data_IF_960426808466
#
_entry.id   IF_960426808466
#
_cell.length_a   1.000
_cell.length_b   1.000
_cell.length_c   1.000
_cell.angle_alpha   90.00
_cell.angle_beta   90.00
_cell.angle_gamma   90.00
#
_symmetry.space_group_name_H-M   'P 1'
#
loop_
_entity.id
_entity.type
_entity.pdbx_description
1 polymer ?
#
# COMPACT_ATOMS: atom_id res chain seq x y z
N UNK A 1 62.66 -32.08 29.67
CA UNK A 1 61.01 -32.37 29.52
C UNK A 1 60.76 -31.92 27.99
N UNK A 2 59.46 -32.64 27.37
CA UNK A 2 58.90 -31.86 26.04
C UNK A 2 59.83 -32.08 24.53
N UNK A 3 59.60 -33.38 24.17
CA UNK A 3 58.97 -33.93 23.15
C UNK A 3 58.21 -33.15 21.77
N UNK A 4 59.09 -33.64 20.73
CA UNK A 4 58.62 -33.70 19.22
C UNK A 4 57.43 -32.54 18.73
N UNK A 5 58.50 -32.29 17.88
CA UNK A 5 58.12 -31.23 16.51
C UNK A 5 58.25 -32.02 15.15
N UNK A 6 57.49 -32.33 14.54
CA UNK A 6 57.38 -32.36 13.14
C UNK A 6 57.08 -34.17 13.00
N UNK A 7 55.68 -34.53 12.41
CA UNK A 7 55.06 -35.58 11.45
C UNK A 7 53.92 -35.26 11.52
N UNK A 8 53.45 -35.42 10.20
CA UNK A 8 51.86 -35.52 9.90
C UNK A 8 51.25 -34.75 9.30
N UNK A 9 51.92 -33.92 7.66
CA UNK A 9 51.58 -33.40 6.23
C UNK A 9 51.11 -34.39 5.84
N UNK A 10 50.18 -35.48 5.52
CA UNK A 10 49.91 -36.21 4.44
C UNK A 10 48.48 -36.92 5.55
N UNK A 11 47.28 -36.42 5.25
CA UNK A 11 46.11 -37.53 4.90
C UNK A 11 44.70 -36.60 5.09
N UNK A 12 44.71 -35.80 4.52
CA UNK A 12 43.42 -34.93 4.17
C UNK A 12 42.97 -35.15 2.91
N UNK A 13 42.99 -36.01 2.04
CA UNK A 13 42.30 -36.11 1.05
C UNK A 13 41.93 -37.54 0.50
N UNK A 14 40.16 -37.60 0.65
CA UNK A 14 39.22 -38.99 0.35
C UNK A 14 38.53 -39.04 1.24
N UNK A 15 37.65 -38.40 1.63
CA UNK A 15 36.01 -38.80 1.90
C UNK A 15 35.00 -38.35 0.71
N UNK A 16 35.53 -38.31 -0.19
CA UNK A 16 33.94 -38.37 -1.34
C UNK A 16 34.00 -39.86 -1.42
N UNK A 17 32.39 -40.22 -0.77
CA UNK A 17 31.91 -41.17 -1.10
C UNK A 17 31.58 -41.80 -2.34
N UNK A 18 32.52 -42.69 -3.23
CA UNK A 18 32.14 -43.26 -4.01
C UNK A 18 30.96 -44.08 -4.05
N UNK A 19 29.83 -43.67 -4.80
CA UNK A 19 28.54 -44.02 -5.26
C UNK A 19 29.32 -45.03 -6.36
N UNK A 20 28.43 -46.48 -5.21
CA UNK A 20 28.95 -47.72 -5.92
C UNK A 20 27.72 -47.70 -7.71
N UNK A 21 28.52 -47.69 -8.56
CA UNK A 21 27.37 -47.44 -9.76
C UNK A 21 27.44 -49.43 -10.15
N UNK A 22 25.69 -49.45 -10.24
CA UNK A 22 25.44 -51.16 -10.21
C UNK A 22 25.82 -50.84 -12.27
N UNK A 23 25.83 -52.34 -12.12
CA UNK A 23 26.30 -52.74 -13.77
C UNK A 23 24.84 -52.17 -14.40
N UNK A 24 24.94 -51.94 -15.73
CA UNK A 24 23.95 -51.13 -16.39
C UNK A 24 23.01 -52.12 -17.14
N UNK A 25 21.86 -52.83 -16.60
CA UNK A 25 20.65 -53.39 -17.05
C UNK A 25 20.07 -53.15 -18.35
N UNK A 26 20.16 -54.15 -19.14
CA UNK A 26 19.04 -53.72 -20.93
C UNK A 26 17.99 -54.98 -20.15
N UNK A 27 16.79 -53.85 -20.92
CA UNK A 27 15.69 -55.03 -20.96
C UNK A 27 14.88 -54.53 -22.32
N UNK A 28 14.37 -55.56 -22.59
CA UNK A 28 13.43 -55.59 -24.37
C UNK A 28 12.39 -56.35 -23.55
N UNK A 29 11.33 -55.56 -23.63
CA UNK A 29 9.69 -56.20 -23.40
C UNK A 29 8.79 -55.51 -24.09
N UNK A 30 7.82 -56.86 -24.98
CA UNK A 30 7.01 -55.89 -25.52
C UNK A 30 5.48 -56.39 -24.97
N UNK A 31 4.66 -55.74 -24.67
CA UNK A 31 3.60 -56.06 -23.50
C UNK A 31 3.21 -57.09 -22.58
N UNK A 32 4.57 -56.68 -21.75
CA UNK A 32 4.34 -57.11 -20.24
C UNK A 32 3.76 -56.93 -19.46
N UNK A 33 3.20 -57.92 -18.46
CA UNK A 33 2.67 -57.48 -17.40
C UNK A 33 3.63 -55.95 -16.44
N UNK A 34 2.87 -54.97 -16.53
CA UNK A 34 3.93 -54.37 -15.30
C UNK A 34 4.44 -54.70 -14.14
N UNK A 35 4.04 -55.49 -13.57
CA UNK A 35 4.23 -56.38 -12.34
C UNK A 35 5.87 -56.90 -12.69
N UNK A 36 5.34 -58.02 -13.23
CA UNK A 36 6.55 -58.94 -13.55
C UNK A 36 7.88 -58.40 -14.58
N UNK A 37 7.41 -57.38 -15.36
CA UNK A 37 8.93 -56.08 -15.62
C UNK A 37 9.31 -55.69 -14.85
N UNK A 38 8.82 -55.04 -13.17
CA UNK A 38 9.52 -54.31 -12.10
C UNK A 38 10.26 -55.31 -11.50
N UNK A 39 9.51 -56.09 -11.56
CA UNK A 39 10.15 -57.80 -10.38
C UNK A 39 11.41 -57.96 -11.61
N UNK A 40 11.59 -58.08 -12.38
CA UNK A 40 12.64 -58.79 -13.78
C UNK A 40 13.90 -57.63 -13.63
N UNK A 41 13.56 -56.09 -13.37
CA UNK A 41 14.51 -55.48 -13.27
C UNK A 41 15.00 -55.29 -12.08
N UNK A 42 14.65 -55.70 -10.74
CA UNK A 42 14.85 -55.62 -9.58
C UNK A 42 15.61 -56.86 -9.40
N UNK A 43 15.19 -57.64 -9.82
CA UNK A 43 16.00 -58.51 -10.04
C UNK A 43 17.42 -58.91 -10.74
N UNK A 44 17.31 -58.10 -11.58
CA UNK A 44 18.72 -57.88 -12.62
C UNK A 44 19.75 -57.41 -12.22
N UNK A 45 18.73 -56.12 -11.14
CA UNK A 45 19.81 -55.37 -10.43
C UNK A 45 20.02 -55.18 -9.23
N UNK A 46 19.70 -56.52 -8.51
CA UNK A 46 19.76 -56.52 -6.98
C UNK A 46 19.22 -55.27 -6.23
N UNK A 47 18.06 -55.18 -6.07
CA UNK A 47 17.31 -54.05 -5.68
C UNK A 47 16.06 -55.06 -4.62
N UNK A 48 16.26 -54.89 -3.30
CA UNK A 48 14.81 -55.32 -2.81
C UNK A 48 13.07 -54.71 -2.91
N UNK A 49 12.78 -54.94 -4.07
CA UNK A 49 11.56 -54.70 -4.44
C UNK A 49 10.11 -55.13 -4.27
N UNK A 50 9.20 -54.80 -3.28
CA UNK A 50 8.24 -55.50 -2.90
C UNK A 50 6.92 -54.24 -3.52
N UNK A 51 6.19 -54.92 -4.84
CA UNK A 51 5.39 -54.79 -5.68
C UNK A 51 3.86 -55.23 -4.91
N UNK A 52 3.25 -54.31 -4.42
CA UNK A 52 1.33 -53.78 -4.07
C UNK A 52 0.30 -54.33 -4.85
N UNK A 53 -0.42 -55.74 -4.41
CA UNK A 53 -1.44 -56.34 -5.49
C UNK A 53 -2.46 -54.69 -6.23
N UNK A 54 -2.26 -53.65 -6.30
CA UNK A 54 -2.83 -52.34 -6.88
C UNK A 54 -2.13 -51.99 -8.50
N UNK A 55 -0.86 -52.99 -8.03
CA UNK A 55 0.10 -52.38 -9.45
C UNK A 55 -0.24 -53.36 -10.59
N UNK A 56 -1.59 -52.74 -11.68
CA UNK A 56 -1.65 -53.62 -12.70
C UNK A 56 -1.48 -52.84 -13.99
N UNK A 57 -1.30 -53.58 -14.99
CA UNK A 57 -1.39 -52.80 -16.69
C UNK A 57 -0.30 -53.72 -17.30
N UNK A 58 0.09 -53.01 -18.84
CA UNK A 58 1.05 -53.33 -19.65
C UNK A 58 2.10 -52.67 -20.13
N UNK A 59 3.82 -53.10 -20.15
CA UNK A 59 4.42 -52.44 -20.63
C UNK A 59 5.07 -52.43 -21.65
N UNK A 60 4.99 -51.97 -23.05
CA UNK A 60 6.15 -52.10 -23.81
C UNK A 60 7.36 -51.08 -23.58
N UNK A 61 8.19 -51.76 -23.73
CA UNK A 61 10.01 -50.99 -23.49
C UNK A 61 11.01 -51.49 -23.64
N UNK A 62 11.82 -50.83 -24.02
CA UNK A 62 13.14 -51.08 -24.70
C UNK A 62 14.44 -50.02 -24.21
N UNK A 63 15.00 -50.56 -23.18
CA UNK A 63 15.59 -49.81 -21.85
C UNK A 63 17.00 -50.04 -21.43
N UNK A 64 17.86 -49.74 -21.28
CA UNK A 64 19.22 -49.52 -21.22
C UNK A 64 19.92 -48.53 -20.16
N UNK A 65 19.84 -49.13 -18.51
CA UNK A 65 20.41 -48.31 -17.60
C UNK A 65 20.69 -48.62 -16.24
N UNK A 66 20.52 -47.78 -15.18
CA UNK A 66 20.89 -48.10 -13.81
C UNK A 66 19.95 -48.77 -13.58
N UNK A 67 19.47 -50.06 -12.52
CA UNK A 67 18.24 -50.93 -12.32
C UNK A 67 16.81 -49.85 -11.30
N UNK A 68 17.79 -49.02 -10.64
CA UNK A 68 17.00 -47.87 -9.53
C UNK A 68 16.54 -47.05 -11.01
N UNK A 69 16.48 -46.46 -11.31
CA UNK A 69 16.40 -45.25 -12.98
C UNK A 69 15.24 -45.91 -13.58
N UNK A 70 15.11 -47.22 -13.51
CA UNK A 70 14.10 -48.46 -14.89
C UNK A 70 13.17 -48.84 -14.22
N UNK A 71 13.60 -48.61 -12.86
CA UNK A 71 12.52 -48.81 -11.85
C UNK A 71 11.39 -47.79 -11.98
N UNK A 72 12.09 -46.64 -12.05
CA UNK A 72 11.18 -45.26 -11.82
C UNK A 72 10.65 -44.63 -13.11
N UNK A 73 11.31 -45.06 -13.90
CA UNK A 73 10.80 -45.13 -15.40
C UNK A 73 9.69 -45.79 -15.75
N UNK A 74 9.68 -46.87 -15.67
CA UNK A 74 8.40 -48.04 -16.02
C UNK A 74 7.31 -47.74 -14.94
N UNK A 75 7.53 -47.27 -13.83
CA UNK A 75 6.74 -47.22 -12.65
C UNK A 75 5.47 -45.68 -13.31
N UNK A 76 6.99 -44.75 -13.39
CA UNK A 76 6.27 -43.26 -14.09
C UNK A 76 4.77 -43.59 -15.81
N UNK A 77 5.38 -44.53 -16.13
CA UNK A 77 5.05 -44.88 -17.37
C UNK A 77 3.48 -45.19 -17.33
N UNK A 78 3.36 -45.46 -16.06
CA UNK A 78 1.97 -46.24 -16.06
C UNK A 78 0.71 -45.65 -14.81
N UNK A 79 2.12 -44.48 -13.63
CA UNK A 79 1.53 -43.82 -12.88
C UNK A 79 1.61 -44.44 -11.78
N UNK A 80 2.64 -45.21 -11.26
CA UNK A 80 2.91 -46.14 -10.32
C UNK A 80 3.78 -45.63 -9.73
N UNK A 81 4.05 -45.54 -7.74
CA UNK A 81 4.58 -44.56 -7.28
C UNK A 81 5.44 -45.89 -6.62
N UNK A 82 6.98 -45.27 -6.62
CA UNK A 82 7.96 -46.39 -5.86
C UNK A 82 8.51 -45.24 -4.46
N UNK A 83 8.66 -45.85 -3.53
CA UNK A 83 9.06 -45.17 -2.16
C UNK A 83 9.97 -46.23 -1.63
N UNK A 84 11.14 -45.06 -1.45
CA UNK A 84 12.00 -45.82 -0.65
C UNK A 84 12.04 -46.13 0.66
N UNK A 85 11.71 -47.46 1.70
CA UNK A 85 11.73 -47.21 2.93
C UNK A 85 13.16 -48.48 3.48
N UNK A 86 13.92 -47.44 3.73
CA UNK A 86 15.30 -47.67 4.19
C UNK A 86 15.72 -48.70 3.04
N UNK A 87 15.90 -49.71 3.34
CA UNK A 87 17.15 -50.83 1.95
C UNK A 87 15.85 -51.06 0.84
N UNK A 88 14.60 -51.01 0.94
CA UNK A 88 13.36 -51.96 0.14
C UNK A 88 12.81 -51.03 -0.44
N UNK A 89 12.38 -50.79 -1.50
CA UNK A 89 11.87 -50.63 -2.73
C UNK A 89 10.01 -50.99 -2.43
N UNK A 90 9.31 -50.01 -2.51
CA UNK A 90 8.10 -50.79 -2.29
C UNK A 90 6.97 -49.92 -3.61
N UNK A 91 6.28 -50.76 -5.01
CA UNK A 91 5.61 -50.43 -5.94
C UNK A 91 4.36 -50.64 -5.26
N UNK A 92 3.19 -48.73 -5.57
CA UNK A 92 1.99 -48.75 -4.98
C UNK A 92 1.54 -48.63 -6.09
N UNK A 93 0.16 -49.06 -6.10
CA UNK A 93 -0.68 -49.12 -7.46
C UNK A 93 -1.41 -47.61 -6.96
N UNK A 94 -2.23 -47.48 -7.92
CA UNK A 94 -3.00 -45.92 -8.11
C UNK A 94 -4.17 -45.89 -6.83
N UNK A 95 -4.79 -47.11 -6.58
CA UNK A 95 -5.72 -47.07 -5.68
C UNK A 95 -5.14 -47.00 -4.41
N UNK A 96 -4.19 -46.93 -3.88
CA UNK A 96 -3.45 -46.30 -2.44
C UNK A 96 -3.51 -45.05 -2.65
N UNK A 97 -3.86 -44.11 -3.13
CA UNK A 97 -3.84 -42.88 -3.06
C UNK A 97 -5.12 -42.63 -2.27
N UNK A 98 -5.76 -43.21 -1.87
CA UNK A 98 -7.42 -42.91 -1.21
C UNK A 98 -7.51 -43.46 0.51
N UNK A 99 -6.15 -44.02 0.99
CA UNK A 99 -5.81 -44.18 2.12
C UNK A 99 -5.65 -43.04 3.13
N UNK A 100 -4.42 -42.45 2.89
CA UNK A 100 -3.80 -41.65 3.63
C UNK A 100 -4.19 -40.08 4.08
N UNK A 101 -5.48 -39.35 3.60
CA UNK A 101 -5.69 -38.15 3.91
C UNK A 101 -5.91 -38.34 5.12
N UNK A 102 -5.07 -37.06 5.73
CA UNK A 102 -5.08 -36.67 7.54
C UNK A 102 -5.72 -35.24 7.14
N UNK A 103 -6.00 -34.55 8.70
CA UNK A 103 -6.16 -33.48 8.74
C UNK A 103 -4.74 -32.73 9.37
N UNK A 104 -4.79 -31.59 8.03
CA UNK A 104 -2.58 -30.50 8.69
C UNK A 104 -3.87 -29.65 9.29
N UNK A 105 -3.27 -28.65 10.25
CA UNK A 105 -3.41 -27.58 11.24
C UNK A 105 -2.42 -26.67 10.46
N UNK A 106 -2.97 -25.58 10.14
CA UNK A 106 -2.03 -24.45 9.80
C UNK A 106 -2.48 -23.03 10.66
N UNK A 107 -1.29 -22.69 12.02
CA UNK A 107 -1.93 -21.47 12.45
C UNK A 107 -1.59 -20.35 11.35
N UNK A 108 -2.38 -19.21 11.51
CA UNK A 108 -2.62 -18.01 10.53
C UNK A 108 -1.65 -16.81 11.59
N UNK A 109 -0.98 -16.25 11.06
CA UNK A 109 -0.46 -15.19 11.62
C UNK A 109 -0.93 -13.47 11.43
N UNK A 110 -0.81 -13.30 10.49
CA UNK A 110 -1.02 -11.81 9.82
C UNK A 110 -1.93 -11.37 8.66
N UNK A 111 -2.64 -12.72 8.34
CA UNK A 111 -3.48 -12.46 6.85
C UNK A 111 -4.74 -13.31 7.99
N UNK A 112 -5.80 -12.64 6.40
CA UNK A 112 -7.02 -13.29 7.84
C UNK A 112 -7.06 -14.39 6.87
N UNK A 113 -7.48 -15.02 7.87
CA UNK A 113 -7.52 -16.92 7.77
C UNK A 113 -8.29 -17.04 6.76
N UNK A 114 -9.68 -16.43 6.17
CA UNK A 114 -10.88 -16.61 5.19
C UNK A 114 -10.34 -16.09 3.71
N UNK A 115 -9.52 -14.89 3.83
CA UNK A 115 -8.55 -14.82 2.34
C UNK A 115 -7.58 -15.68 2.10
N UNK A 116 -7.00 -16.84 3.17
CA UNK A 116 -5.84 -18.09 3.02
C UNK A 116 -6.18 -19.13 2.46
N UNK A 117 -7.74 -19.50 2.96
CA UNK A 117 -8.62 -20.77 2.59
C UNK A 117 -9.15 -20.69 1.45
N UNK A 118 -9.92 -19.40 0.80
CA UNK A 118 -9.96 -19.16 -0.74
C UNK A 118 -8.60 -19.36 -1.59
N UNK A 119 -7.28 -18.99 -0.93
CA UNK A 119 -6.33 -19.20 -1.79
C UNK A 119 -5.67 -20.77 -1.98
N UNK A 120 -5.88 -21.29 -0.84
CA UNK A 120 -5.66 -22.82 -0.62
C UNK A 120 -6.61 -23.69 -1.92
N UNK A 121 -8.38 -23.57 -1.45
CA UNK A 121 -8.95 -24.22 -2.05
C UNK A 121 -8.94 -23.89 -3.76
N UNK A 122 -8.18 -22.86 -4.34
CA UNK A 122 -7.61 -22.37 -5.89
C UNK A 122 -6.63 -23.52 -6.17
N UNK A 123 -5.46 -23.52 -5.58
CA UNK A 123 -4.82 -24.90 -5.61
C UNK A 123 -5.30 -25.73 -5.64
N UNK A 124 -5.98 -26.57 -4.60
CA UNK A 124 -6.43 -27.94 -4.71
C UNK A 124 -7.34 -28.36 -6.15
N UNK A 125 -8.31 -27.12 -6.70
CA UNK A 125 -9.05 -27.62 -7.65
C UNK A 125 -8.15 -28.06 -8.95
N UNK A 126 -7.21 -27.67 -8.72
CA UNK A 126 -6.37 -27.40 -10.16
C UNK A 126 -6.15 -29.44 -10.87
N UNK A 127 -6.74 -29.96 -10.28
CA UNK A 127 -6.87 -31.31 -10.44
C UNK A 127 -8.46 -31.62 -11.07
N UNK A 128 -9.02 -31.22 -12.32
CA UNK A 128 -10.05 -31.68 -12.60
C UNK A 128 -11.71 -31.93 -12.48
N UNK A 129 -11.72 -30.73 -10.96
CA UNK A 129 -13.50 -30.88 -10.89
C UNK A 129 -13.46 -29.00 -10.85
N UNK A 130 -14.33 -28.32 -11.96
CA UNK A 130 -15.16 -27.45 -12.00
C UNK A 130 -16.07 -27.25 -11.65
N UNK A 131 -15.68 -26.89 -10.32
CA UNK A 131 -17.24 -26.81 -9.31
C UNK A 131 -17.45 -25.29 -9.20
N UNK A 132 -18.84 -25.13 -10.04
CA UNK A 132 -19.39 -23.79 -10.39
C UNK A 132 -19.45 -23.07 -9.02
N UNK A 133 -18.49 -21.99 -8.83
CA UNK A 133 -18.99 -20.93 -7.73
C UNK A 133 -19.54 -19.75 -8.76
N UNK A 134 -20.58 -19.68 -8.98
CA UNK A 134 -21.74 -18.31 -9.05
C UNK A 134 -21.58 -17.56 -7.85
N UNK A 135 -20.92 -16.33 -8.00
CA UNK A 135 -21.08 -15.06 -7.41
C UNK A 135 -22.70 -15.07 -7.60
N UNK A 136 -23.91 -15.22 -6.91
CA UNK A 136 -24.94 -14.53 -6.60
C UNK A 136 -25.31 -14.00 -5.43
N UNK A 137 -25.26 -12.57 -5.09
CA UNK A 137 -25.26 -11.56 -4.11
C UNK A 137 -27.24 -12.03 -3.87
N UNK A 138 -27.19 -12.12 -2.41
CA UNK A 138 -28.22 -11.70 -1.72
C UNK A 138 -29.18 -12.25 -1.85
N UNK A 139 -30.08 -12.43 -0.15
CA UNK A 139 -31.30 -12.06 0.37
C UNK A 139 -32.05 -14.09 0.69
N UNK A 140 -32.19 -14.48 1.79
CA UNK A 140 -33.05 -15.05 2.80
C UNK A 140 -33.48 -16.78 2.49
N UNK A 141 -33.56 -17.04 3.36
CA UNK A 141 -33.71 -19.03 3.03
C UNK A 141 -32.29 -19.82 3.90
N UNK A 142 -33.20 -20.43 5.51
CA UNK A 142 -32.15 -21.49 5.76
C UNK A 142 -32.60 -22.40 4.94
N UNK A 143 -31.61 -23.26 4.05
CA UNK A 143 -31.39 -24.29 3.30
C UNK A 143 -29.68 -24.31 3.52
N UNK A 144 -29.63 -25.73 4.27
CA UNK A 144 -28.24 -25.71 4.67
C UNK A 144 -28.03 -26.83 3.11
N UNK A 145 -27.55 -26.04 2.33
CA UNK A 145 -26.77 -26.32 0.78
C UNK A 145 -25.97 -27.30 1.03
N UNK A 146 -26.49 -28.87 0.26
CA UNK A 146 -25.95 -29.94 0.24
C UNK A 146 -24.51 -29.82 -0.83
N UNK A 147 -23.35 -28.97 -0.79
CA UNK A 147 -22.50 -28.52 -1.63
C UNK A 147 -21.27 -28.71 -0.26
N UNK A 148 -21.49 -29.36 0.95
CA UNK A 148 -20.24 -28.89 1.91
C UNK A 148 -18.99 -30.25 1.60
N UNK A 149 -19.53 -30.87 1.03
CA UNK A 149 -18.66 -32.76 0.57
C UNK A 149 -18.04 -32.27 -0.13
N UNK A 150 -17.45 -30.55 -0.58
CA UNK A 150 -16.17 -30.79 -1.49
C UNK A 150 -15.31 -29.98 -0.66
N UNK A 151 -15.67 -28.85 0.42
CA UNK A 151 -15.25 -28.13 1.38
C UNK A 151 -13.91 -28.97 1.89
N UNK A 152 -13.04 -28.68 1.23
CA UNK A 152 -11.52 -29.42 2.11
C UNK A 152 -10.85 -28.67 2.55
N UNK A 153 -11.15 -27.28 2.77
CA UNK A 153 -10.76 -26.39 3.97
C UNK A 153 -11.64 -25.90 4.86
N UNK A 154 -11.08 -25.99 6.25
CA UNK A 154 -12.61 -25.56 7.09
C UNK A 154 -11.02 -24.58 7.67
N UNK A 155 -11.77 -23.12 8.45
CA UNK A 155 -11.54 -21.61 8.69
C UNK A 155 -12.41 -22.04 10.62
N UNK A 156 -11.08 -21.85 11.24
CA UNK A 156 -11.53 -21.37 12.91
C UNK A 156 -10.94 -20.06 12.70
N UNK A 157 -12.19 -19.32 13.07
CA UNK A 157 -11.94 -17.55 13.52
C UNK A 157 -11.84 -16.87 14.71
N UNK A 158 -12.01 -18.07 15.70
CA UNK A 158 -12.25 -18.00 16.95
C UNK A 158 -10.01 -18.25 17.39
N UNK A 159 -9.40 -19.00 16.87
CA UNK A 159 -7.87 -19.39 16.68
C UNK A 159 -7.03 -18.52 15.98
N UNK A 160 -7.98 -18.65 14.55
CA UNK A 160 -7.02 -17.98 13.40
C UNK A 160 -5.93 -19.51 12.82
N UNK A 161 -6.76 -20.52 12.81
CA UNK A 161 -5.93 -21.68 12.10
C UNK A 161 -7.22 -21.75 10.80
N UNK A 162 -6.11 -22.58 10.40
CA UNK A 162 -6.62 -23.46 8.86
C UNK A 162 -6.77 -25.04 8.75
N UNK A 163 -7.89 -26.00 8.56
CA UNK A 163 -7.86 -27.11 8.85
C UNK A 163 -7.87 -27.53 7.61
N UNK A 164 -7.05 -28.29 7.01
CA UNK A 164 -6.93 -28.81 5.23
C UNK A 164 -6.67 -30.19 5.65
N UNK A 165 -7.75 -30.66 4.96
CA UNK A 165 -8.49 -31.99 5.18
C UNK A 165 -7.56 -32.83 3.83
N UNK A 166 -6.58 -33.78 3.42
CA UNK A 166 -5.63 -34.03 2.39
C UNK A 166 -4.72 -34.77 2.05
N UNK A 167 -4.08 -35.18 1.55
CA UNK A 167 -2.94 -36.09 1.26
C UNK A 167 -1.59 -34.89 1.85
N UNK A 168 -0.64 -36.02 1.79
CA UNK A 168 1.09 -35.14 2.48
C UNK A 168 0.95 -34.06 1.31
N UNK A 169 0.72 -34.51 -0.32
CA UNK A 169 1.42 -33.65 -1.08
C UNK A 169 0.85 -32.48 -1.34
N UNK A 170 -0.57 -32.57 -1.13
CA UNK A 170 -1.42 -31.39 -1.47
C UNK A 170 -0.99 -30.73 -0.11
N UNK A 171 -0.96 -31.16 1.07
CA UNK A 171 -0.85 -30.45 2.31
C UNK A 171 0.45 -29.48 1.99
N UNK A 172 1.44 -30.01 1.43
CA UNK A 172 3.40 -29.56 1.29
C UNK A 172 2.16 -28.22 0.33
N UNK A 173 1.63 -28.79 -1.21
CA UNK A 173 1.67 -27.36 -1.76
C UNK A 173 0.59 -25.97 -1.25
N UNK A 174 -0.47 -26.74 -0.07
CA UNK A 174 -0.96 -25.44 0.49
C UNK A 174 -0.52 -24.59 1.60
N UNK A 175 0.72 -25.87 2.01
CA UNK A 175 1.49 -24.89 3.27
C UNK A 175 2.61 -23.67 2.43
N UNK A 176 3.28 -24.34 1.36
CA UNK A 176 3.62 -23.37 0.82
C UNK A 176 2.84 -21.93 0.39
N UNK A 177 1.87 -21.92 -0.15
CA UNK A 177 1.11 -20.68 -0.69
C UNK A 177 0.66 -19.77 0.43
N UNK A 178 0.32 -20.83 1.88
CA UNK A 178 -0.38 -20.12 2.84
C UNK A 178 1.17 -19.34 3.33
N UNK A 179 2.45 -20.05 3.18
CA UNK A 179 3.71 -19.36 4.21
C UNK A 179 4.06 -18.23 3.03
N UNK A 180 3.86 -18.14 1.89
CA UNK A 180 4.35 -17.05 1.18
C UNK A 180 3.00 -15.80 1.06
N UNK A 181 2.27 -16.45 1.30
CA UNK A 181 0.45 -15.03 1.83
C UNK A 181 0.77 -14.58 3.53
N UNK A 182 1.01 -15.24 3.80
CA UNK A 182 1.29 -15.17 5.66
C UNK A 182 1.77 -13.77 5.81
N UNK A 183 2.28 -12.87 5.30
CA UNK A 183 3.45 -12.04 5.27
C UNK A 183 2.49 -10.89 6.55
N UNK A 184 3.63 -9.88 7.13
CA UNK A 184 3.51 -8.78 7.75
C UNK A 184 3.02 -7.60 7.14
N UNK A 185 1.78 -7.44 7.62
CA UNK A 185 1.38 -6.10 6.81
C UNK A 185 2.12 -4.96 6.79
N UNK A 186 2.45 -4.27 5.93
CA UNK A 186 3.11 -3.01 6.10
C UNK A 186 1.88 -1.97 6.75
N UNK A 187 2.43 -1.18 7.67
CA UNK A 187 1.40 0.35 8.26
C UNK A 187 1.85 1.42 7.82
N UNK A 188 0.91 2.08 7.48
CA UNK A 188 1.01 3.38 6.54
C UNK A 188 0.10 4.12 7.74
N UNK A 189 0.95 5.62 7.85
CA UNK A 189 0.14 7.07 8.31
C UNK A 189 0.09 8.05 7.50
N UNK A 190 -1.28 8.42 7.71
CA UNK A 190 -1.88 9.28 6.59
C UNK A 190 -2.28 10.53 7.80
N UNK A 191 -1.18 12.05 7.21
CA UNK A 191 -1.38 12.84 7.71
C UNK A 191 -2.13 14.15 6.40
N UNK A 192 -3.04 14.69 6.74
CA UNK A 192 -3.51 15.85 6.16
C UNK A 192 -3.41 17.21 6.94
N UNK A 193 -3.45 17.82 6.03
CA UNK A 193 -3.22 19.22 6.90
C UNK A 193 -4.19 20.41 5.55
N UNK A 194 -5.00 21.00 6.53
CA UNK A 194 -5.98 21.76 5.85
C UNK A 194 -5.37 23.55 6.06
N UNK A 195 -4.80 24.22 5.23
CA UNK A 195 -4.37 25.74 5.71
C UNK A 195 -5.19 26.25 4.91
N UNK A 196 -5.70 26.96 5.54
CA UNK A 196 -6.22 28.62 4.87
C UNK A 196 -5.07 29.43 4.48
N UNK A 197 -4.75 30.35 3.54
CA UNK A 197 -4.06 31.38 3.26
C UNK A 197 -4.46 32.57 2.56
N UNK A 198 -4.28 33.84 3.39
CA UNK A 198 -4.87 34.93 2.32
C UNK A 198 -3.96 35.07 0.63
N UNK A 199 -5.20 35.56 0.27
CA UNK A 199 -4.50 35.48 -1.31
C UNK A 199 -3.23 36.20 -1.29
N UNK A 200 -3.04 37.61 -0.23
CA UNK A 200 -1.77 38.45 -0.71
C UNK A 200 -0.65 37.63 -0.15
N UNK A 201 -0.70 36.65 0.28
CA UNK A 201 0.21 35.39 1.06
C UNK A 201 0.31 34.42 -0.41
N UNK A 202 -0.77 34.31 -0.96
CA UNK A 202 -0.55 32.71 -1.99
C UNK A 202 0.22 33.29 -2.92
N UNK A 203 -0.24 34.85 -3.64
CA UNK A 203 0.55 35.22 -4.53
C UNK A 203 1.90 35.68 -4.22
N UNK A 204 2.19 35.71 -3.02
CA UNK A 204 3.91 35.53 -2.54
C UNK A 204 4.68 33.82 -2.81
N UNK A 205 3.66 33.32 -2.76
CA UNK A 205 3.57 31.74 -2.89
C UNK A 205 4.14 31.34 -4.32
N UNK A 206 3.76 32.22 -5.16
CA UNK A 206 3.65 31.97 -6.87
C UNK A 206 5.18 33.39 -6.58
N UNK A 207 6.18 32.77 -6.20
CA UNK A 207 7.83 33.46 -6.93
C UNK A 207 7.28 34.86 -6.88
N UNK A 208 7.42 35.70 -6.04
CA UNK A 208 7.27 37.30 -6.30
C UNK A 208 9.52 37.12 -6.42
N UNK A 209 9.78 36.79 -7.62
CA UNK A 209 10.86 37.74 -8.05
C UNK A 209 10.85 39.43 -8.08
N UNK A 210 11.07 39.70 -6.96
CA UNK A 210 11.40 41.01 -6.61
C UNK A 210 12.52 41.73 -7.41
N UNK A 211 12.64 41.92 -8.37
CA UNK A 211 13.90 42.14 -9.26
C UNK A 211 13.82 43.81 -8.69
N UNK A 212 15.34 44.07 -8.58
CA UNK A 212 15.68 45.19 -8.28
C UNK A 212 15.58 45.99 -9.95
N UNK A 213 14.47 47.03 -9.78
CA UNK A 213 14.38 47.25 -10.86
C UNK A 213 15.35 48.41 -11.79
N UNK A 214 16.88 48.33 -11.47
CA UNK A 214 17.70 48.60 -11.96
C UNK A 214 19.18 47.79 -11.85
N UNK A 215 20.27 47.93 -12.19
CA UNK A 215 21.37 47.13 -12.13
C UNK A 215 22.02 48.79 -11.69
N UNK A 216 22.70 47.96 -10.31
CA UNK A 216 23.63 48.42 -9.71
C UNK A 216 24.81 48.74 -9.62
N UNK A 217 25.70 49.69 -9.26
CA UNK A 217 27.02 49.82 -9.64
C UNK A 217 27.25 49.18 -8.13
N UNK A 218 28.65 48.19 -7.80
CA UNK A 218 29.38 48.41 -6.46
C UNK A 218 30.01 49.61 -6.06
N UNK A 219 30.15 50.04 -5.13
CA UNK A 219 30.45 50.65 -4.18
C UNK A 219 31.91 50.62 -4.30
N UNK A 220 33.09 51.61 -5.40
CA UNK A 220 34.48 50.90 -5.29
C UNK A 220 35.29 52.36 -4.20
N UNK A 221 35.83 51.70 -3.50
CA UNK A 221 36.84 52.26 -2.19
C UNK A 221 38.16 52.66 -3.44
N UNK A 222 39.12 54.28 -2.90
CA UNK A 222 39.78 54.91 -3.42
C UNK A 222 41.20 53.94 -3.95
N UNK A 223 40.69 52.23 -3.46
CA UNK A 223 42.18 51.77 -4.21
C UNK A 223 42.13 50.30 -5.14
N UNK A 224 40.08 50.73 -5.56
CA UNK A 224 40.17 49.75 -6.88
C UNK A 224 39.61 48.37 -6.01
N UNK A 225 39.53 48.24 -4.65
CA UNK A 225 38.72 47.14 -3.81
C UNK A 225 37.29 47.37 -4.13
N UNK A 226 36.20 46.61 -4.70
CA UNK A 226 34.95 45.94 -4.64
C UNK A 226 34.49 45.80 -2.64
N UNK A 227 34.01 47.12 -1.86
CA UNK A 227 33.32 46.81 -0.46
C UNK A 227 32.17 46.66 -0.93
N UNK A 228 31.86 45.35 -0.36
CA UNK A 228 30.05 44.87 -0.72
C UNK A 228 29.83 45.83 0.51
N UNK A 229 28.76 47.10 0.39
CA UNK A 229 27.88 47.77 1.33
C UNK A 229 27.31 46.24 2.11
N UNK A 230 27.79 45.96 3.31
CA UNK A 230 27.12 46.48 4.66
C UNK A 230 25.95 46.91 4.96
N UNK A 231 24.57 46.50 4.68
CA UNK A 231 23.20 46.97 4.78
C UNK A 231 23.34 47.19 6.51
N UNK A 232 24.12 47.91 7.56
CA UNK A 232 23.83 48.59 8.69
C UNK A 232 22.18 48.32 9.17
N UNK A 233 21.85 47.06 9.67
CA UNK A 233 20.73 46.58 10.34
C UNK A 233 20.92 45.49 10.61
N UNK A 234 21.00 45.80 12.11
CA UNK A 234 21.14 44.32 13.02
C UNK A 234 20.40 43.35 13.18
N UNK A 235 20.43 42.17 13.03
CA UNK A 235 19.52 41.16 13.19
C UNK A 235 20.39 40.03 12.34
N UNK A 236 21.15 39.03 13.56
CA UNK A 236 21.92 37.77 12.96
C UNK A 236 20.84 36.62 13.03
N UNK A 237 20.64 36.46 11.82
CA UNK A 237 19.18 35.20 11.23
C UNK A 237 19.63 35.00 9.75
N UNK A 238 20.26 34.34 9.70
CA UNK A 238 20.61 33.76 8.42
C UNK A 238 20.03 33.30 7.25
N UNK A 239 19.69 34.29 6.30
CA UNK A 239 19.55 33.77 5.21
C UNK A 239 20.80 34.94 3.97
N UNK A 240 21.61 33.77 3.81
CA UNK A 240 22.37 33.79 2.66
C UNK A 240 22.41 34.48 1.32
N UNK A 241 22.49 35.63 0.44
CA UNK A 241 21.39 35.78 -1.02
C UNK A 241 22.27 35.09 -1.60
N UNK A 242 22.27 34.30 -2.21
CA UNK A 242 22.78 33.52 -3.53
C UNK A 242 23.01 34.59 -4.17
N UNK A 243 24.22 35.35 -4.74
CA UNK A 243 25.19 36.38 -5.69
C UNK A 243 25.67 36.07 -7.11
N UNK A 244 24.32 36.58 -8.37
CA UNK A 244 24.68 35.87 -9.56
C UNK A 244 25.44 37.01 -10.06
N UNK A 245 26.41 37.09 -11.06
CA UNK A 245 27.59 38.17 -11.78
C UNK A 245 27.60 37.58 -13.20
N UNK A 246 27.02 38.98 -13.88
CA UNK A 246 27.08 39.10 -15.41
C UNK A 246 27.65 40.20 -15.56
N UNK A 247 28.28 40.18 -17.43
CA UNK A 247 28.69 41.67 -17.92
C UNK A 247 29.98 42.13 -17.35
N UNK A 248 30.62 43.18 -17.96
CA UNK A 248 31.45 44.14 -17.16
C UNK A 248 31.40 45.47 -18.03
N UNK A 249 30.99 46.81 -16.79
CA UNK A 249 31.26 47.74 -17.03
C UNK A 249 32.62 48.38 -18.10
N UNK A 250 32.28 49.71 -18.18
CA UNK A 250 33.79 49.85 -18.57
C UNK A 250 34.74 50.44 -17.76
N UNK A 251 34.65 50.07 -16.47
CA UNK A 251 35.55 50.41 -15.16
C UNK A 251 35.96 48.80 -15.00
N UNK A 252 35.60 47.92 -15.63
CA UNK A 252 35.97 46.18 -16.02
C UNK A 252 35.25 45.63 -14.89
N UNK A 253 34.33 45.89 -13.65
CA UNK A 253 33.61 45.46 -12.69
C UNK A 253 32.86 44.51 -13.04
N UNK A 254 31.83 43.29 -12.75
CA UNK A 254 30.92 42.79 -13.36
C UNK A 254 29.54 43.20 -12.30
N UNK A 255 28.22 43.40 -12.98
CA UNK A 255 27.40 43.47 -12.99
C UNK A 255 26.81 41.97 -11.82
N UNK A 256 26.12 42.50 -10.58
CA UNK A 256 25.78 41.70 -9.41
C UNK A 256 24.37 41.51 -9.21
N UNK A 257 23.64 40.81 -8.63
CA UNK A 257 22.59 40.08 -8.88
C UNK A 257 22.62 39.25 -7.11
N UNK A 258 21.29 39.79 -6.39
CA UNK A 258 21.35 38.96 -5.13
C UNK A 258 19.73 38.31 -5.13
N UNK A 259 19.48 37.00 -4.48
CA UNK A 259 18.15 36.74 -4.65
C UNK A 259 18.10 35.84 -2.99
N UNK A 260 17.01 35.80 -2.17
CA UNK A 260 16.47 34.91 -0.82
C UNK A 260 15.49 33.85 -1.11
N UNK A 261 15.67 32.73 -0.93
CA UNK A 261 14.68 32.13 -0.67
C UNK A 261 13.54 32.07 0.86
N UNK A 262 12.19 32.73 0.66
CA UNK A 262 11.20 32.85 2.07
C UNK A 262 10.44 31.45 2.08
N UNK A 263 10.28 30.35 2.73
CA UNK A 263 8.98 29.57 2.97
C UNK A 263 9.06 29.48 4.62
N UNK A 264 10.20 30.10 5.31
CA UNK A 264 9.63 29.57 6.35
C UNK A 264 9.11 30.92 7.62
N UNK A 265 8.91 32.13 6.91
CA UNK A 265 8.22 33.49 7.35
C UNK A 265 7.09 33.53 7.47
N UNK A 266 6.66 33.22 6.37
CA UNK A 266 4.70 33.29 6.36
C UNK A 266 4.48 32.75 7.31
N UNK A 267 4.47 31.75 8.10
CA UNK A 267 3.87 31.22 9.40
C UNK A 267 3.55 31.99 10.60
N UNK A 268 4.98 32.92 10.99
CA UNK A 268 4.91 34.18 11.68
C UNK A 268 4.68 35.24 11.39
N UNK A 269 4.16 35.45 10.13
CA UNK A 269 3.48 36.76 9.76
C UNK A 269 2.07 36.99 9.93
N UNK A 270 1.72 35.68 10.21
CA UNK A 270 0.21 35.58 10.47
C UNK A 270 -0.83 35.40 9.60
N UNK A 271 -0.39 35.30 8.03
CA UNK A 271 -0.50 35.52 6.74
C UNK A 271 -1.66 34.00 6.05
N UNK A 272 -0.96 33.30 6.70
CA UNK A 272 -1.25 31.79 6.57
C UNK A 272 -2.53 31.13 8.41
N UNK A 273 -3.24 30.70 8.21
CA UNK A 273 -3.81 30.16 9.36
C UNK A 273 -4.51 28.35 9.17
N UNK A 274 -3.54 27.63 10.12
CA UNK A 274 -3.87 26.01 9.53
C UNK A 274 -5.03 25.77 10.26
N UNK A 275 -6.25 25.15 9.87
CA UNK A 275 -7.33 24.83 9.56
C UNK A 275 -7.58 23.31 11.01
N UNK A 276 -6.57 22.70 9.81
CA UNK A 276 -6.90 21.32 10.78
C UNK A 276 -5.82 20.02 10.36
N UNK A 277 -5.07 19.27 11.02
CA UNK A 277 -4.02 18.52 10.94
C UNK A 277 -4.56 17.28 11.83
N UNK A 278 -5.46 16.12 11.37
CA UNK A 278 -5.83 15.10 11.56
C UNK A 278 -4.55 13.93 10.97
N UNK A 279 -4.53 12.95 11.59
CA UNK A 279 -3.53 12.05 11.35
C UNK A 279 -3.87 10.72 11.73
N UNK A 280 -4.01 10.18 10.74
CA UNK A 280 -4.86 8.42 10.96
C UNK A 280 -3.89 7.01 10.39
N UNK A 281 -3.69 6.30 11.31
CA UNK A 281 -2.05 4.80 10.66
C UNK A 281 -3.53 3.75 10.82
N UNK A 282 -2.96 2.85 9.60
CA UNK A 282 -3.70 1.76 9.28
C UNK A 282 -2.65 0.95 8.45
N UNK A 283 -2.93 -0.42 8.57
CA UNK A 283 -2.54 -1.56 7.86
C UNK A 283 -2.76 -1.40 6.32
N UNK A 284 -2.19 -1.70 5.72
CA UNK A 284 -2.12 -1.62 3.79
C UNK A 284 -3.32 -2.28 3.75
N UNK A 285 -3.82 -2.13 2.43
CA UNK A 285 -5.57 -2.74 2.29
C UNK A 285 -6.35 -2.10 3.40
N UNK A 286 -6.30 -2.12 4.13
CA UNK A 286 -7.87 -1.84 4.98
C UNK A 286 -7.84 -0.20 5.12
N UNK A 287 -9.50 0.56 5.13
CA UNK A 287 -9.95 1.47 5.37
C UNK A 287 -9.76 1.78 6.94
N UNK A 288 -9.42 3.22 6.64
CA UNK A 288 -9.47 4.05 8.43
C UNK A 288 -10.15 5.27 8.08
N UNK A 289 -10.88 5.03 9.37
CA UNK A 289 -11.70 6.31 9.42
C UNK A 289 -11.12 7.55 10.45
N UNK A 290 -11.64 8.34 10.51
CA UNK A 290 -11.42 9.52 11.67
C UNK A 290 -12.24 10.39 11.58
N UNK A 291 -13.20 10.63 12.30
CA UNK A 291 -14.04 11.84 12.18
C UNK A 291 -13.78 12.41 13.79
N UNK A 292 -13.42 13.84 13.27
CA UNK A 292 -13.72 14.77 15.19
C UNK A 292 -14.38 16.20 14.29
N UNK A 293 -15.41 16.47 15.11
CA UNK A 293 -16.46 17.14 15.26
C UNK A 293 -17.56 17.09 16.66
N UNK A 294 -18.56 17.43 15.95
CA UNK A 294 -20.00 17.67 16.75
C UNK A 294 -20.69 17.13 15.93
N UNK A 295 -21.91 16.75 16.47
CA UNK A 295 -23.23 16.06 16.06
C UNK A 295 -24.39 17.34 16.38
N UNK A 296 -24.65 17.99 15.18
CA UNK A 296 -25.27 19.58 15.41
C UNK A 296 -26.56 18.93 15.19
N UNK A 297 -27.98 19.34 15.60
CA UNK A 297 -29.55 18.98 15.74
C UNK A 297 -29.95 19.70 14.84
N UNK A 298 -30.28 19.29 13.66
CA UNK A 298 -31.46 19.70 12.41
C UNK A 298 -32.69 19.56 12.92
N UNK A 299 -33.51 20.70 13.00
CA UNK A 299 -35.15 20.08 13.25
C UNK A 299 -35.94 19.86 11.85
N UNK A 300 -36.36 19.11 11.44
CA UNK A 300 -37.16 18.58 10.84
C UNK A 300 -38.49 18.67 10.89
N UNK A 301 -39.76 19.01 9.78
CA UNK A 301 -40.86 19.22 9.78
C UNK A 301 -41.64 17.82 8.67
N UNK A 302 -41.83 16.93 9.28
CA UNK A 302 -42.80 16.36 8.07
C UNK A 302 -44.39 16.37 8.50
N UNK A 303 -45.22 17.01 7.48
CA UNK A 303 -46.54 16.20 7.25
C UNK A 303 -47.04 15.42 6.82
N UNK A 304 -47.69 14.61 7.56
CA UNK A 304 -48.15 13.44 7.48
C UNK A 304 -50.01 13.50 8.09
N UNK A 305 -51.34 13.10 6.92
CA UNK A 305 -52.30 13.18 7.42
C UNK A 305 -52.71 14.59 8.29
N UNK A 306 -52.40 15.74 7.95
CA UNK A 306 -53.19 16.95 8.22
C UNK A 306 -52.10 17.29 10.09
N UNK A 307 -50.56 16.47 10.36
CA UNK A 307 -50.43 16.42 11.59
C UNK A 307 -49.10 17.05 11.26
N UNK A 308 -48.70 17.89 11.89
CA UNK A 308 -47.27 18.57 11.69
C UNK A 308 -46.41 17.68 13.00
N UNK A 309 -45.36 17.10 12.51
CA UNK A 309 -44.34 16.03 13.08
C UNK A 309 -43.40 16.79 13.52
N UNK A 310 -42.76 17.37 14.58
CA UNK A 310 -41.70 17.82 14.50
C UNK A 310 -40.36 16.77 14.77
N UNK A 311 -39.53 16.25 14.20
CA UNK A 311 -38.34 15.47 14.53
C UNK A 311 -36.94 16.19 14.43
N UNK A 312 -36.21 15.66 15.41
CA UNK A 312 -34.36 16.55 15.32
C UNK A 312 -33.86 15.02 14.44
N UNK A 313 -33.08 15.85 13.59
CA UNK A 313 -32.39 14.74 12.86
C UNK A 313 -30.59 15.16 13.36
N UNK A 314 -29.72 14.22 13.43
CA UNK A 314 -28.52 14.66 13.92
C UNK A 314 -27.40 15.08 12.82
N UNK A 315 -26.90 15.57 12.15
CA UNK A 315 -25.88 15.86 11.53
C UNK A 315 -24.33 16.12 11.61
N UNK A 316 -23.47 15.18 11.70
CA UNK A 316 -22.14 15.84 11.62
C UNK A 316 -21.74 16.79 10.89
N UNK A 317 -20.48 17.42 12.06
CA UNK A 317 -20.16 18.82 11.36
C UNK A 317 -18.09 18.66 12.18
N UNK A 318 -17.62 18.59 11.24
CA UNK A 318 -16.08 18.57 11.44
C UNK A 318 -15.59 18.07 11.10
N UNK A 319 -14.71 17.57 10.74
CA UNK A 319 -13.40 17.13 9.99
C UNK A 319 -13.35 15.87 9.96
N UNK A 320 -13.78 15.05 8.72
CA UNK A 320 -14.08 13.63 8.54
C UNK A 320 -12.46 13.65 7.47
N UNK A 321 -11.89 12.71 7.79
CA UNK A 321 -10.88 11.93 7.24
C UNK A 321 -11.28 10.18 6.54
N UNK A 322 -11.16 9.66 5.34
CA UNK A 322 -11.35 8.27 5.49
C UNK A 322 -10.39 8.00 4.32
N UNK A 323 -9.54 6.93 4.51
CA UNK A 323 -8.59 6.53 3.80
C UNK A 323 -8.29 5.41 3.87
N UNK A 324 -7.46 4.55 2.08
CA UNK A 324 -7.29 3.47 1.99
C UNK A 324 -5.96 3.30 1.26
N UNK A 325 -4.51 2.99 1.98
CA UNK A 325 -3.44 2.90 1.82
C UNK A 325 -3.38 1.37 0.87
N UNK A 326 -2.56 1.47 -0.06
CA UNK A 326 -1.85 0.57 -0.93
C UNK A 326 -0.43 0.91 -1.06
N UNK A 327 0.83 -0.04 -0.91
CA UNK A 327 2.07 0.20 -0.43
C UNK A 327 2.30 -0.76 -1.86
N UNK A 328 3.21 -0.14 -2.76
CA UNK A 328 3.50 -0.66 -3.89
C UNK A 328 4.69 -1.44 -3.61
N UNK A 329 5.99 -2.26 -4.78
CA UNK A 329 6.92 -2.93 -4.51
C UNK A 329 7.98 -1.87 -5.08
N UNK A 330 8.11 -0.56 -5.54
CA UNK A 330 8.75 0.56 -5.42
C UNK A 330 8.71 1.46 -4.01
N UNK A 331 7.78 0.82 -3.43
CA UNK A 331 7.81 1.58 -2.15
C UNK A 331 6.90 3.02 -2.10
N UNK A 332 6.58 3.10 -3.33
CA UNK A 332 5.43 4.13 -3.61
C UNK A 332 4.27 4.26 -2.42
N UNK A 333 3.67 4.78 -1.83
CA UNK A 333 2.02 5.03 -1.81
C UNK A 333 1.06 5.24 -2.57
N UNK A 334 0.05 4.16 -2.82
CA UNK A 334 -1.08 4.76 -3.38
C UNK A 334 -2.18 4.75 -2.57
N UNK A 335 -2.97 6.01 -2.66
CA UNK A 335 -3.73 5.99 -1.21
C UNK A 335 -4.99 6.87 -1.85
N UNK A 336 -6.61 5.88 -1.90
CA UNK A 336 -7.69 6.35 -1.93
C UNK A 336 -7.98 7.17 -0.50
N UNK A 337 -8.21 8.57 -0.87
CA UNK A 337 -8.80 9.49 0.24
C UNK A 337 -9.55 10.14 0.17
N UNK A 338 -10.90 10.30 1.06
CA UNK A 338 -11.85 10.90 1.15
C UNK A 338 -11.88 11.86 2.22
N UNK A 339 -11.21 13.85 2.34
CA UNK A 339 -11.33 14.28 3.47
C UNK A 339 -12.97 15.32 3.23
N UNK A 340 -13.19 15.81 4.29
CA UNK A 340 -14.36 16.60 4.14
C UNK A 340 -14.07 17.50 5.69
N UNK A 341 -14.43 18.52 5.44
CA UNK A 341 -14.01 19.78 6.59
C UNK A 341 -15.71 20.77 6.39
N UNK A 342 -16.33 20.28 7.46
CA UNK A 342 -17.87 20.66 7.28
C UNK A 342 -17.82 21.99 8.83
N UNK A 343 -18.51 22.79 8.69
CA UNK A 343 -18.26 23.73 10.05
C UNK A 343 -20.26 24.64 9.77
N UNK A 344 -20.63 24.02 11.16
CA UNK A 344 -22.28 24.37 11.45
C UNK A 344 -22.64 26.13 11.40
N UNK A 345 -22.85 26.73 11.03
CA UNK A 345 -23.63 28.34 10.81
C UNK A 345 -24.80 28.29 11.46
N UNK A 346 -25.08 28.68 12.65
CA UNK A 346 -26.48 28.62 12.94
C UNK A 346 -27.30 30.08 12.41
N UNK A 347 -28.42 30.26 11.76
CA UNK A 347 -28.81 31.15 10.93
C UNK A 347 -30.05 31.66 11.77
N UNK A 348 -30.27 32.31 12.54
CA UNK A 348 -31.34 32.91 13.30
C UNK A 348 -32.49 33.40 12.82
N UNK A 349 -32.66 33.74 11.73
CA UNK A 349 -33.97 33.93 10.36
C UNK A 349 -34.77 32.35 10.45
N UNK A 350 -34.05 31.32 9.96
CA UNK A 350 -34.30 30.14 9.79
C UNK A 350 -34.52 29.30 11.07
N UNK A 351 -34.00 29.77 11.99
CA UNK A 351 -34.23 28.89 13.34
C UNK A 351 -33.44 27.45 12.71
N UNK A 352 -32.46 27.66 12.01
CA UNK A 352 -31.95 26.23 11.45
C UNK A 352 -29.70 26.15 11.25
N UNK A 353 -29.58 25.38 11.37
CA UNK A 353 -28.10 25.17 10.79
C UNK A 353 -27.97 25.16 9.28
N UNK A 354 -27.15 26.20 8.57
CA UNK A 354 -26.30 26.11 7.49
C UNK A 354 -25.05 24.87 7.35
N UNK A 355 -24.50 24.61 7.01
CA UNK A 355 -23.49 24.10 7.11
C UNK A 355 -22.68 24.18 5.92
N UNK A 356 -21.31 24.63 5.99
CA UNK A 356 -20.16 24.89 5.29
C UNK A 356 -19.23 23.77 4.77
N UNK A 357 -19.72 22.94 3.53
CA UNK A 357 -19.08 21.31 3.70
C UNK A 357 -17.86 22.12 2.23
N UNK A 358 -16.89 21.33 2.93
CA UNK A 358 -15.73 21.28 1.60
C UNK A 358 -14.88 19.86 1.56
N UNK A 359 -15.11 19.26 0.29
CA UNK A 359 -14.78 17.92 0.21
C UNK A 359 -13.83 17.64 -0.86
N UNK A 360 -13.11 16.40 -0.82
CA UNK A 360 -12.02 16.07 -1.81
C UNK A 360 -12.63 14.80 -1.97
N UNK A 361 -12.64 13.62 -3.07
CA UNK A 361 -12.35 12.82 -3.41
C UNK A 361 -11.24 12.25 -4.38
N UNK A 362 -10.30 11.31 -3.69
CA UNK A 362 -9.09 11.57 -4.81
C UNK A 362 -8.63 10.03 -4.53
N UNK A 363 -8.00 9.54 -5.57
CA UNK A 363 -7.13 8.31 -5.57
C UNK A 363 -5.81 9.09 -6.05
N UNK A 364 -4.72 9.11 -4.87
CA UNK A 364 -3.21 9.94 -5.14
C UNK A 364 -2.19 9.03 -4.99
N UNK A 365 -1.13 8.95 -5.71
CA UNK A 365 0.10 8.20 -5.81
C UNK A 365 1.23 9.30 -5.31
N UNK A 366 2.08 8.96 -3.93
CA UNK A 366 2.91 9.52 -3.37
C UNK A 366 4.32 8.79 -2.80
N UNK A 367 5.52 8.62 -2.77
CA UNK A 367 6.54 8.75 -2.35
C UNK A 367 6.43 8.48 -0.47
N UNK A 368 7.17 7.64 -0.51
CA UNK A 368 7.08 7.57 1.57
C UNK A 368 7.67 9.43 1.96
N UNK A 369 7.32 9.79 2.90
CA UNK A 369 7.51 11.32 3.25
C UNK A 369 6.67 12.12 2.49
N UNK A 370 6.32 12.42 1.34
CA UNK A 370 6.42 13.08 0.45
C UNK A 370 5.22 14.08 0.38
N UNK A 371 5.00 14.57 0.38
CA UNK A 371 3.83 15.86 0.28
C UNK A 371 2.96 16.33 -0.69
N UNK A 372 2.04 15.93 -1.08
CA UNK A 372 1.40 16.41 -2.10
C UNK A 372 0.28 17.11 -2.26
N UNK A 373 -0.08 18.31 -2.68
CA UNK A 373 -1.61 18.70 -2.89
C UNK A 373 -2.52 18.30 -3.45
N UNK A 374 -3.86 18.08 -2.57
CA UNK A 374 -4.73 17.46 -3.57
C UNK A 374 -5.73 17.96 -3.84
N UNK A 375 -5.71 19.52 -3.32
CA UNK A 375 -7.39 20.40 -3.53
C UNK A 375 -6.85 21.97 -3.16
N UNK A 376 -7.22 22.70 -4.19
CA UNK A 376 -7.04 24.28 -3.44
C UNK A 376 -9.04 24.74 -3.66
N UNK A 377 -9.21 25.54 -2.98
CA UNK A 377 -10.47 26.29 -3.12
C UNK A 377 -10.10 27.64 -2.71
N UNK A 378 -10.58 28.56 -3.64
CA UNK A 378 -10.05 29.87 -3.75
C UNK A 378 -11.67 30.80 -3.15
N UNK A 379 -12.12 31.19 -2.25
CA UNK A 379 -12.91 31.92 -1.64
C UNK A 379 -12.49 33.74 -1.61
N UNK A 380 -13.71 34.33 -2.15
CA UNK A 380 -13.28 35.78 -2.51
C UNK A 380 -15.06 36.27 -1.76
N UNK A 381 -14.47 37.43 -0.80
CA UNK A 381 -15.75 37.90 -0.34
C UNK A 381 -15.35 39.63 -0.35
N UNK A 382 -16.14 39.83 -1.40
CA UNK A 382 -16.01 41.69 -1.78
C UNK A 382 -17.42 42.31 -0.73
N UNK A 383 -17.25 42.85 -0.24
CA UNK A 383 -18.05 44.35 0.71
C UNK A 383 -17.55 45.32 0.05
N UNK A 384 -18.86 46.15 -0.15
CA UNK A 384 -18.71 47.70 -0.55
C UNK A 384 -19.56 48.25 0.31
N UNK A 385 -18.90 49.29 1.21
CA UNK A 385 -19.51 49.67 2.59
C UNK A 385 -19.53 51.64 1.70
N UNK A 386 -21.25 52.14 1.28
CA UNK A 386 -20.82 53.37 1.06
C UNK A 386 -21.37 54.13 1.99
N UNK A 387 -20.20 55.21 2.44
CA UNK A 387 -20.91 56.03 3.60
C UNK A 387 -21.30 57.31 2.64
N UNK A 388 -22.31 57.71 2.90
CA UNK A 388 -22.72 59.54 2.49
C UNK A 388 -23.57 60.06 3.62
N UNK A 389 -23.05 61.25 3.15
CA UNK A 389 -24.30 62.67 3.81
C UNK A 389 -25.48 62.93 2.83
N UNK A 390 -26.78 63.04 3.74
CA UNK A 390 -27.90 63.14 2.51
C UNK A 390 -28.16 64.50 1.87
N UNK A 391 -28.16 64.39 0.66
CA UNK A 391 -28.33 65.97 -0.24
C UNK A 391 -27.33 66.20 -0.85
N UNK A 392 -25.90 66.34 0.09
CA UNK A 392 -24.35 66.57 -0.32
C UNK A 392 -24.21 65.58 -0.93
N UNK A 393 -24.28 64.24 -0.39
CA UNK A 393 -23.43 63.42 -1.43
C UNK A 393 -24.08 62.65 -3.16
N UNK A 394 -25.34 63.43 -3.16
CA UNK A 394 -25.97 63.00 -4.89
C UNK A 394 -25.58 64.22 -5.72
N UNK A 395 -24.83 65.26 -5.43
CA UNK A 395 -25.08 66.76 -5.85
C UNK A 395 -23.70 65.33 -6.94
N UNK A 396 -23.61 66.28 -8.58
CA UNK A 396 -22.97 66.18 -10.02
C UNK A 396 -21.81 66.89 -9.85
N UNK A 397 -20.90 66.25 -9.92
CA UNK A 397 -19.59 66.73 -10.05
C UNK A 397 -18.98 67.00 -8.29
N UNK A 398 -19.71 67.45 -7.26
CA UNK A 398 -19.04 67.73 -6.36
C UNK A 398 -19.76 66.93 -5.22
N UNK A 399 -20.26 65.71 -5.22
CA UNK A 399 -21.01 64.77 -4.34
C UNK A 399 -19.49 64.08 -3.91
N UNK A 400 -18.59 63.57 -4.84
CA UNK A 400 -17.39 63.23 -4.28
C UNK A 400 -16.59 63.19 -3.13
N UNK A 401 -16.86 64.63 -3.00
CA UNK A 401 -16.03 64.81 -1.29
C UNK A 401 -16.81 64.67 -0.53
N UNK A 402 -18.45 64.36 -0.70
CA UNK A 402 -19.44 63.86 0.39
C UNK A 402 -19.60 62.70 0.90
N UNK A 403 -19.03 61.71 -0.12
CA UNK A 403 -19.28 60.14 0.28
C UNK A 403 -18.03 59.96 0.20
N UNK A 404 -18.18 58.83 1.17
CA UNK A 404 -17.09 57.77 1.36
C UNK A 404 -17.38 55.84 0.79
N UNK A 405 -16.93 55.81 -0.07
CA UNK A 405 -16.48 54.29 -0.31
C UNK A 405 -15.41 53.40 0.11
N UNK A 406 -16.00 52.52 1.37
CA UNK A 406 -14.89 51.44 2.06
C UNK A 406 -15.28 50.41 0.90
N UNK A 407 -14.56 49.86 0.26
CA UNK A 407 -14.43 48.52 -0.41
C UNK A 407 -13.29 47.64 0.04
N UNK A 408 -13.76 46.30 1.03
CA UNK A 408 -13.38 45.55 1.82
C UNK A 408 -13.09 44.28 1.25
N UNK A 409 -12.59 44.00 0.65
CA UNK A 409 -12.02 42.37 -0.37
C UNK A 409 -11.58 41.75 0.47
N UNK A 410 -12.11 40.27 1.17
CA UNK A 410 -11.34 39.19 1.15
C UNK A 410 -11.23 38.18 0.45
N UNK A 411 -9.84 37.79 -0.17
CA UNK A 411 -9.76 36.81 -0.87
C UNK A 411 -9.24 35.59 0.34
N UNK A 412 -9.26 34.34 0.14
CA UNK A 412 -9.16 33.17 1.34
C UNK A 412 -8.83 31.74 -0.18
N UNK A 413 -7.53 31.75 0.03
CA UNK A 413 -7.19 29.99 -0.52
C UNK A 413 -7.64 28.99 0.28
N UNK A 414 -8.12 27.57 0.26
CA UNK A 414 -8.04 26.75 0.92
C UNK A 414 -7.31 25.59 0.32
N UNK A 415 -6.09 25.38 0.84
CA UNK A 415 -5.16 23.70 0.31
C UNK A 415 -5.14 22.71 1.36
N UNK A 416 -5.58 21.78 0.80
CA UNK A 416 -5.33 20.59 1.29
C UNK A 416 -4.00 19.61 1.03
N UNK A 417 -3.07 19.44 1.82
CA UNK A 417 -1.96 18.58 1.67
C UNK A 417 -1.98 17.37 2.41
N UNK A 418 -1.95 16.31 1.71
CA UNK A 418 -1.96 15.02 2.07
C UNK A 418 0.09 14.59 2.21
N UNK A 419 -0.02 13.81 3.09
CA UNK A 419 1.70 13.30 3.66
C UNK A 419 1.52 12.30 3.95
N UNK A 420 2.04 11.08 3.26
CA UNK A 420 1.98 9.31 3.88
C UNK A 420 3.45 8.99 4.19
N UNK A 421 3.17 8.12 5.29
CA UNK A 421 4.54 7.96 5.58
C UNK A 421 4.44 5.84 5.71
N UNK A 422 5.36 5.68 5.88
CA UNK A 422 5.39 3.59 5.96
C UNK A 422 5.95 3.73 7.21
N UNK A 423 5.25 3.25 8.15
CA UNK A 423 5.63 2.62 9.13
C UNK A 423 6.21 1.40 9.62
N UNK A 424 7.61 1.55 9.27
CA UNK A 424 8.35 0.10 9.81
C UNK A 424 8.69 -0.02 11.07
N UNK A 425 8.84 -0.88 11.80
CA UNK A 425 8.76 -0.94 12.98
C UNK A 425 10.35 -1.50 13.18
N UNK A 426 11.04 -1.03 13.35
CA UNK A 426 12.53 -1.79 14.15
C UNK A 426 12.62 -2.24 15.13
#
# INVERSE_FOLDING_TARGET
MKRFVIMGLACLALLVPARLYAAPVTIDVTGGDVRTVLLAVARMGNVPLIVDDGVTGAVTAHLTGEPEELLHLIAAARGIHIERRGDVFLALGTEARTENRRVHIYPVRFADPEELAYAANLSLSGEGKRGNMSKTNDESGNEVSASDTGRRVLVDTATNTLLFYGTEAEAFAVREIISALDVKPRQVSLEARVVSVSKAAAKQLGVDWTWSALPQYPSVDAGGRVTGRSTGGGRTGTSAPGIIRFGRGPAGVPYEFYYSAAISALITDGKAKMLARPNVTTVQGREALINIGAEVPVPRTTMSDHVTTSAIDYREAGIILRYTPRVTADGTITARVHTEVSTPVYVEELKAYRFQKRSADTTVRLRDGETMVIGGLIDSDESRSLSKIPFLGDLPVLGAFFRSVRTNKTESELMIFLTARVLDEN
#
